data_IF_908890654551
#
_entry.id   IF_908890654551
#
_cell.length_a   1.000
_cell.length_b   1.000
_cell.length_c   1.000
_cell.angle_alpha   90.00
_cell.angle_beta   90.00
_cell.angle_gamma   90.00
#
_symmetry.space_group_name_H-M   'P 1'
#
loop_
_entity.id
_entity.type
_entity.pdbx_description
1 polymer ?
#
# COMPACT_ATOMS: atom_id res chain seq x y z
N UNK A 1 -3.05 30.39 -18.74
CA UNK A 1 -2.31 30.62 -17.65
C UNK A 1 -1.91 28.83 -17.02
N UNK A 2 -0.43 28.73 -16.88
CA UNK A 2 -0.37 27.58 -16.15
C UNK A 2 -0.36 27.87 -14.76
N UNK A 3 -0.91 26.99 -13.99
CA UNK A 3 -0.83 27.03 -12.20
C UNK A 3 0.12 26.62 -11.68
N UNK A 4 1.20 27.18 -11.33
CA UNK A 4 1.80 26.60 -10.66
C UNK A 4 2.20 26.72 -9.12
N UNK A 5 2.98 25.30 -8.69
CA UNK A 5 2.57 25.25 -6.94
C UNK A 5 3.98 24.96 -6.33
N UNK A 6 4.52 25.67 -5.42
CA UNK A 6 5.66 25.06 -5.01
C UNK A 6 5.34 23.64 -4.04
N UNK A 7 6.68 23.39 -3.97
CA UNK A 7 6.48 21.90 -3.73
C UNK A 7 6.06 21.68 -2.19
N UNK A 8 6.37 22.74 -1.19
CA UNK A 8 5.40 22.70 -0.24
C UNK A 8 4.57 22.36 0.41
N UNK A 9 3.72 23.65 -0.93
CA UNK A 9 2.33 23.95 -1.00
C UNK A 9 1.74 21.91 -1.42
N UNK A 10 2.26 21.78 -2.55
CA UNK A 10 1.78 20.52 -3.01
C UNK A 10 1.80 19.18 -1.78
N UNK A 11 3.15 19.44 -1.24
CA UNK A 11 3.60 18.47 -0.22
C UNK A 11 2.24 18.22 1.06
N UNK A 12 2.36 19.24 1.55
CA UNK A 12 0.75 19.48 2.51
C UNK A 12 -0.64 19.12 1.82
N UNK A 13 -0.57 20.11 0.72
CA UNK A 13 -2.37 19.83 0.04
C UNK A 13 -2.36 17.95 -0.06
N UNK A 14 -1.43 17.46 -0.92
CA UNK A 14 -1.58 15.93 -1.45
C UNK A 14 -1.12 14.85 0.40
N UNK A 15 -0.82 15.66 1.20
CA UNK A 15 -0.48 14.94 2.29
C UNK A 15 1.07 13.72 1.54
N UNK A 16 1.60 14.25 1.16
CA UNK A 16 3.19 13.51 0.65
C UNK A 16 4.38 14.11 1.47
N UNK A 17 5.09 13.45 2.17
CA UNK A 17 6.39 14.41 2.26
C UNK A 17 7.74 14.80 1.23
N UNK A 18 7.90 15.52 1.39
CA UNK A 18 9.01 16.11 0.59
C UNK A 18 10.24 15.35 0.34
N UNK A 19 10.46 14.20 1.27
CA UNK A 19 11.32 13.24 0.29
C UNK A 19 10.54 12.47 -0.43
N UNK A 20 9.41 11.97 -0.13
CA UNK A 20 9.03 11.20 -1.16
C UNK A 20 8.40 11.96 -2.61
N UNK A 21 8.19 13.06 -2.19
CA UNK A 21 8.28 13.42 -3.88
C UNK A 21 9.97 13.54 -4.30
N UNK A 22 11.12 13.99 -3.27
CA UNK A 22 11.84 13.76 -4.16
C UNK A 22 12.36 12.63 -4.74
N UNK A 23 11.84 11.40 -4.52
CA UNK A 23 12.38 9.85 -4.58
C UNK A 23 11.47 9.83 -5.93
N UNK A 24 10.33 10.22 -6.06
CA UNK A 24 9.36 10.28 -7.26
C UNK A 24 10.21 10.73 -8.15
N UNK A 25 10.53 11.82 -8.12
CA UNK A 25 11.77 12.92 -9.22
C UNK A 25 12.71 12.05 -9.54
N UNK A 26 13.30 11.33 -8.65
CA UNK A 26 14.67 10.65 -8.95
C UNK A 26 14.33 8.99 -10.15
N UNK A 27 12.97 9.10 -9.43
CA UNK A 27 12.57 8.10 -10.62
C UNK A 27 12.32 8.26 -11.88
N UNK A 28 11.81 9.37 -12.06
CA UNK A 28 11.29 10.10 -13.53
C UNK A 28 9.71 10.41 -13.40
N UNK A 29 9.42 9.86 -12.72
CA UNK A 29 7.97 9.91 -12.40
C UNK A 29 7.23 11.06 -12.83
N UNK A 30 7.57 12.13 -12.05
CA UNK A 30 6.96 13.63 -11.30
C UNK A 30 8.41 14.67 -12.51
N UNK A 31 8.28 15.59 -12.54
CA UNK A 31 9.30 16.41 -12.71
C UNK A 31 8.79 17.91 -12.13
N UNK A 32 10.10 18.72 -11.19
CA UNK A 32 9.49 19.95 -10.81
C UNK A 32 10.23 20.63 -11.95
N UNK A 33 9.88 22.26 -11.53
CA UNK A 33 10.65 23.24 -12.25
C UNK A 33 11.51 24.16 -11.37
N UNK A 34 12.30 25.24 -11.83
CA UNK A 34 13.19 26.03 -11.30
C UNK A 34 12.36 27.27 -12.20
N UNK A 35 12.28 28.25 -11.57
CA UNK A 35 11.42 29.49 -11.92
C UNK A 35 12.86 30.77 -11.54
N UNK A 36 13.17 31.77 -12.65
CA UNK A 36 14.23 32.59 -12.32
C UNK A 36 12.95 33.31 -11.63
N UNK A 37 14.37 33.50 -10.15
CA UNK A 37 13.95 34.29 -9.37
C UNK A 37 12.81 34.32 -8.33
N UNK A 38 12.70 33.22 -8.16
CA UNK A 38 11.97 32.31 -7.49
C UNK A 38 13.08 31.25 -6.76
N UNK A 39 12.42 31.04 -5.16
CA UNK A 39 13.75 30.56 -4.69
C UNK A 39 13.06 28.69 -4.27
N UNK A 40 12.06 28.50 -5.02
CA UNK A 40 11.31 27.47 -4.38
C UNK A 40 11.07 26.24 -6.02
N UNK A 41 11.10 25.11 -5.79
CA UNK A 41 10.55 24.78 -6.96
C UNK A 41 9.50 24.61 -7.26
N UNK A 42 8.80 24.23 -8.22
CA UNK A 42 7.41 24.36 -8.46
C UNK A 42 6.83 22.84 -9.33
N UNK A 43 5.75 22.73 -9.50
CA UNK A 43 5.13 22.12 -10.42
C UNK A 43 4.12 22.71 -11.18
N UNK A 44 3.92 22.00 -12.38
CA UNK A 44 2.43 22.29 -13.02
C UNK A 44 1.76 21.66 -12.62
N UNK A 45 0.21 21.73 -13.34
CA UNK A 45 -1.04 21.27 -13.36
C UNK A 45 -0.69 20.18 -13.35
N UNK A 46 -0.20 19.55 -14.56
CA UNK A 46 -0.08 18.63 -15.24
C UNK A 46 0.60 16.90 -14.50
N UNK A 47 1.57 17.56 -14.00
CA UNK A 47 2.33 17.04 -12.36
C UNK A 47 1.69 16.50 -11.62
N UNK A 48 1.07 17.91 -10.93
CA UNK A 48 0.14 17.41 -9.95
C UNK A 48 -1.22 16.10 -10.32
N UNK A 49 -1.72 16.52 -11.17
CA UNK A 49 -2.47 15.11 -11.73
C UNK A 49 -1.86 13.54 -11.43
N UNK A 50 -0.72 13.84 -12.08
CA UNK A 50 -0.11 12.50 -11.83
C UNK A 50 0.69 12.07 -10.54
N UNK A 51 0.73 12.92 -9.52
CA UNK A 51 0.97 12.67 -8.56
C UNK A 51 -0.32 12.41 -7.71
N UNK A 52 -1.48 12.39 -8.11
CA UNK A 52 -2.29 12.33 -7.53
C UNK A 52 -2.71 10.68 -8.13
N UNK A 53 -2.41 9.99 -9.45
CA UNK A 53 -2.97 8.88 -9.87
C UNK A 53 -1.78 7.96 -9.41
N UNK A 54 -0.58 8.66 -8.65
CA UNK A 54 0.53 7.81 -8.39
C UNK A 54 0.05 7.66 -6.54
N UNK A 55 -0.53 8.66 -6.01
CA UNK A 55 -1.05 8.06 -4.90
C UNK A 55 -1.97 7.11 -4.56
N UNK A 56 -3.25 7.30 -5.80
CA UNK A 56 -4.45 6.37 -5.49
C UNK A 56 -3.79 4.85 -6.09
N UNK A 57 -2.41 4.99 -6.91
CA UNK A 57 -2.42 3.69 -6.98
C UNK A 57 -1.44 2.98 -6.17
N UNK A 58 -0.98 3.89 -5.09
CA UNK A 58 -0.29 3.57 -3.98
C UNK A 58 -1.59 2.82 -2.52
N UNK A 59 -2.31 3.80 -2.90
CA UNK A 59 -3.48 2.81 -1.91
C UNK A 59 -3.72 1.78 -2.31
N UNK A 60 -4.16 1.26 -3.44
CA UNK A 60 -4.33 0.12 -4.01
C UNK A 60 -3.33 -0.78 -4.36
N UNK A 61 -2.19 -0.76 -3.38
CA UNK A 61 -0.62 -1.66 -3.09
C UNK A 61 -0.29 -1.89 -4.06
N UNK A 62 -0.15 -0.88 -5.25
CA UNK A 62 0.43 -1.21 -6.73
C UNK A 62 2.07 -1.02 -6.47
N UNK A 63 3.05 -1.37 -6.59
CA UNK A 63 4.47 -1.05 -6.60
C UNK A 63 4.77 0.16 -7.19
N UNK A 64 5.97 0.44 -6.68
CA UNK A 64 6.60 2.33 -7.40
C UNK A 64 6.85 1.45 -8.83
N UNK A 65 7.63 0.01 -8.58
CA UNK A 65 7.96 -0.49 -10.32
C UNK A 65 7.72 -0.60 -11.18
N UNK A 66 6.30 -1.64 -10.45
CA UNK A 66 4.44 -1.32 -10.95
C UNK A 66 4.08 -0.25 -11.73
N UNK A 67 4.32 1.07 -10.96
CA UNK A 67 3.18 2.62 -11.35
C UNK A 67 4.74 2.95 -12.06
N UNK A 68 5.59 3.03 -12.28
CA UNK A 68 6.62 2.93 -13.65
C UNK A 68 6.04 2.62 -14.68
N UNK A 69 5.82 1.62 -14.66
CA UNK A 69 5.48 0.51 -15.90
C UNK A 69 4.37 1.31 -16.16
N UNK A 70 3.19 1.64 -15.57
CA UNK A 70 1.45 1.97 -15.89
C UNK A 70 1.73 3.23 -16.34
N UNK A 71 2.98 4.16 -16.00
CA UNK A 71 2.47 5.88 -16.40
C UNK A 71 3.73 6.22 -17.50
N UNK A 72 4.64 4.99 -17.94
CA UNK A 72 5.35 5.22 -18.48
C UNK A 72 5.03 4.59 -19.98
N UNK A 73 3.84 3.36 -20.42
CA UNK A 73 3.96 2.54 -20.91
C UNK A 73 2.16 3.68 -21.70
N UNK A 74 1.88 3.47 -23.01
CA UNK A 74 1.12 3.99 -23.72
C UNK A 74 0.48 2.65 -24.23
N UNK A 75 0.16 1.50 -23.97
CA UNK A 75 -0.10 0.75 -24.20
C UNK A 75 -0.89 0.16 -23.53
N UNK A 76 -2.36 0.14 -23.84
CA UNK A 76 -2.67 -0.34 -22.72
C UNK A 76 -3.52 -2.03 -22.51
N UNK A 77 -3.03 -2.76 -23.36
CA UNK A 77 -2.45 -3.96 -23.42
C UNK A 77 -1.27 -4.13 -22.20
N UNK A 78 -0.37 -3.70 -22.05
CA UNK A 78 0.91 -3.67 -21.39
C UNK A 78 0.23 -3.55 -19.61
N UNK A 79 -0.84 -2.18 -19.91
CA UNK A 79 -1.23 -1.84 -18.48
C UNK A 79 -2.03 -2.79 -17.86
N UNK A 80 -2.68 -3.29 -18.43
CA UNK A 80 -3.97 -4.20 -17.91
C UNK A 80 -2.91 -5.55 -17.40
N UNK A 81 -1.69 -5.82 -18.29
CA UNK A 81 -1.11 -6.77 -17.97
C UNK A 81 -0.76 -6.70 -15.97
N UNK A 82 -0.12 -5.74 -15.67
CA UNK A 82 0.81 -5.22 -14.38
C UNK A 82 -0.88 -5.17 -13.48
N UNK A 83 -1.57 -4.12 -14.10
CA UNK A 83 -3.25 -5.01 -12.79
C UNK A 83 -3.37 -5.99 -12.71
N UNK A 84 -3.43 -7.05 -13.74
CA UNK A 84 -3.90 -8.60 -13.47
C UNK A 84 -3.01 -9.20 -12.62
N UNK A 85 -1.68 -8.50 -12.67
CA UNK A 85 -0.38 -9.16 -11.75
C UNK A 85 -0.65 -8.85 -10.53
N UNK A 86 -1.36 -7.67 -10.34
CA UNK A 86 -1.27 -7.10 -9.13
C UNK A 86 -2.68 -7.95 -8.37
N UNK A 87 -3.74 -8.36 -9.13
CA UNK A 87 -5.11 -9.24 -8.55
C UNK A 87 -4.27 -10.00 -8.33
N UNK A 88 -3.47 -11.35 -9.24
CA UNK A 88 -2.92 -11.85 -8.88
C UNK A 88 -1.88 -12.52 -7.31
N UNK A 89 -1.65 -11.38 -7.22
CA UNK A 89 -0.68 -11.04 -6.29
C UNK A 89 -1.41 -10.72 -5.10
N UNK A 90 -2.79 -10.35 -4.92
CA UNK A 90 -3.96 -9.97 -3.57
C UNK A 90 -4.63 -11.28 -3.39
N UNK A 91 -4.80 -12.32 -4.67
CA UNK A 91 -5.51 -13.32 -4.49
C UNK A 91 -4.08 -14.28 -3.63
N UNK A 92 -3.22 -14.27 -3.71
CA UNK A 92 -2.40 -15.11 -2.79
C UNK A 92 -2.18 -14.75 -1.49
N UNK A 93 -2.16 -13.16 -1.31
CA UNK A 93 -2.56 -12.64 -0.22
C UNK A 93 -3.69 -12.85 0.52
N UNK A 94 -4.55 -13.28 0.18
CA UNK A 94 -5.94 -13.43 0.67
C UNK A 94 -5.94 -14.80 1.09
N UNK A 95 -5.52 -15.68 0.49
CA UNK A 95 -5.19 -17.24 0.64
C UNK A 95 -4.21 -17.63 1.64
N UNK A 96 -3.30 -16.79 1.94
CA UNK A 96 -2.48 -16.98 2.94
C UNK A 96 -3.15 -16.17 4.20
N UNK A 97 -3.74 -14.84 4.28
CA UNK A 97 -4.25 -14.52 5.27
C UNK A 97 -5.51 -15.65 5.92
N UNK A 98 -6.37 -16.13 4.58
CA UNK A 98 -7.06 -17.22 5.55
C UNK A 98 -6.69 -18.02 5.98
N UNK A 99 -5.60 -18.92 5.25
CA UNK A 99 -4.53 -19.78 6.21
C UNK A 99 -4.34 -19.34 8.05
N UNK A 100 -3.58 -18.68 7.62
CA UNK A 100 -3.65 -17.98 8.92
C UNK A 100 -4.49 -17.92 9.96
N UNK A 101 -5.67 -16.96 9.28
CA UNK A 101 -6.68 -17.22 10.43
C UNK A 101 -7.24 -18.84 10.92
N UNK A 102 -7.28 -19.67 9.95
CA UNK A 102 -7.60 -21.27 10.07
C UNK A 102 -6.96 -21.34 10.99
N UNK A 103 -5.64 -21.54 11.40
CA UNK A 103 -4.44 -21.98 12.26
C UNK A 103 -5.01 -21.22 13.33
N UNK A 104 -5.32 -20.28 13.61
CA UNK A 104 -5.21 -18.99 14.82
C UNK A 104 -6.40 -20.18 15.47
N UNK A 105 -7.98 -20.28 14.60
CA UNK A 105 -9.04 -20.51 15.05
C UNK A 105 -8.98 -21.95 15.30
N UNK A 106 -8.34 -22.54 14.85
CA UNK A 106 -7.91 -24.32 15.42
C UNK A 106 -6.71 -24.19 16.66
N UNK A 107 -5.89 -23.56 17.03
CA UNK A 107 -5.09 -23.31 18.04
C UNK A 107 -6.14 -22.90 19.26
N UNK A 108 -7.19 -21.84 19.03
CA UNK A 108 -7.98 -21.15 20.06
C UNK A 108 -8.80 -22.74 20.47
N UNK A 109 -9.34 -23.21 19.58
CA UNK A 109 -10.26 -24.83 19.98
C UNK A 109 -9.62 -25.40 20.71
N UNK A 110 -8.24 -25.99 20.36
CA UNK A 110 -7.45 -26.78 20.94
C UNK A 110 -7.46 -26.57 22.30
N UNK A 111 -6.56 -25.19 22.47
CA UNK A 111 -6.56 -24.73 24.24
C UNK A 111 -7.68 -24.69 24.96
N UNK A 112 -9.41 -24.19 24.09
CA UNK A 112 -10.37 -24.17 24.88
C UNK A 112 -10.84 -25.62 25.28
N UNK A 113 -10.30 -26.48 24.65
CA UNK A 113 -10.80 -27.95 24.56
C UNK A 113 -10.26 -28.63 25.53
N UNK A 114 -8.20 -28.65 25.80
CA UNK A 114 -7.55 -28.59 26.90
C UNK A 114 -7.92 -28.11 28.25
N UNK A 115 -8.12 -26.81 28.23
CA UNK A 115 -9.02 -26.15 29.14
C UNK A 115 -10.24 -26.84 30.01
N UNK A 116 -11.49 -27.13 28.88
CA UNK A 116 -12.09 -27.72 29.34
C UNK A 116 -11.70 -29.44 30.19
N UNK A 117 -10.67 -30.14 29.43
CA UNK A 117 -10.27 -31.76 30.09
C UNK A 117 -9.75 -31.12 31.41
N UNK A 118 -8.67 -29.97 31.28
CA UNK A 118 -8.07 -30.41 33.11
C UNK A 118 -9.22 -29.33 34.16
N UNK A 119 -10.34 -28.98 33.51
CA UNK A 119 -11.33 -28.78 34.38
C UNK A 119 -11.94 -29.92 34.75
N UNK A 120 -11.87 -31.10 34.29
CA UNK A 120 -12.54 -32.27 34.39
C UNK A 120 -11.70 -33.14 34.96
N UNK A 121 -10.16 -33.19 34.72
CA UNK A 121 -9.13 -33.69 35.56
C UNK A 121 -9.17 -33.11 36.95
N UNK A 122 -9.61 -32.14 37.19
CA UNK A 122 -9.35 -31.49 38.55
C UNK A 122 -10.50 -31.78 39.41
N UNK A 123 -11.81 -31.52 39.04
CA UNK A 123 -13.24 -32.08 39.06
C UNK A 123 -13.18 -33.59 39.83
N UNK A 124 -12.81 -34.48 38.84
CA UNK A 124 -12.42 -35.74 39.01
C UNK A 124 -11.48 -36.18 40.35
N UNK A 125 -10.24 -35.60 40.52
CA UNK A 125 -9.50 -35.45 41.48
C UNK A 125 -10.28 -35.55 42.68
N UNK A 126 -10.96 -34.47 42.63
CA UNK A 126 -12.01 -33.67 44.21
C UNK A 126 -12.41 -35.04 44.72
N UNK A 127 -13.00 -35.65 43.21
CA UNK A 127 -14.65 -36.18 43.99
C UNK A 127 -13.86 -38.04 44.41
N UNK A 128 -12.37 -38.33 43.62
CA UNK A 128 -11.85 -39.33 44.55
C UNK A 128 -11.38 -39.50 45.50
N UNK A 129 -11.25 -38.65 46.41
CA UNK A 129 -10.61 -38.24 47.78
C UNK A 129 -11.43 -39.08 48.51
#
# INVERSE_FOLDING_TARGET
MEQLQNVGTVSKKLGISNRMLHYYEQLGLVQSRRIEGYAYRVYDEQTIRRLRQIIVLRKLRVSVKQICEILNNNAAADVIEVFERNIRERDEEITEMATIRSILQNLVKELHEKANMQLLWEKNDKNNI
#
